data_IF_058847974653
#
_entry.id   IF_058847974653
#
_cell.length_a   1.000
_cell.length_b   1.000
_cell.length_c   1.000
_cell.angle_alpha   90.00
_cell.angle_beta   90.00
_cell.angle_gamma   90.00
#
_symmetry.space_group_name_H-M   'P 1'
#
loop_
_entity.id
_entity.type
_entity.pdbx_description
1 polymer ?
#
# COMPACT_ATOMS: atom_id res chain seq x y z
N UNK A 1 -42.47 -20.48 31.75
CA UNK A 1 -41.61 -20.79 31.53
C UNK A 1 -40.66 -20.89 30.92
N UNK A 2 -39.78 -20.03 31.28
CA UNK A 2 -38.76 -19.71 32.36
C UNK A 2 -37.65 -20.66 32.08
N UNK A 3 -36.69 -20.36 31.31
CA UNK A 3 -35.64 -20.82 31.46
C UNK A 3 -34.38 -19.58 31.15
N UNK A 4 -33.48 -19.10 32.28
CA UNK A 4 -32.75 -18.22 32.94
C UNK A 4 -31.52 -18.18 32.37
N UNK A 5 -31.26 -17.56 30.78
CA UNK A 5 -29.47 -17.43 30.86
C UNK A 5 -28.89 -16.64 31.76
N UNK A 6 -28.74 -17.45 32.86
CA UNK A 6 -27.83 -16.53 34.13
C UNK A 6 -26.43 -15.90 33.56
N UNK A 7 -26.51 -14.63 33.36
CA UNK A 7 -25.29 -13.73 33.36
C UNK A 7 -24.97 -13.30 35.15
N UNK A 8 -24.06 -13.89 35.80
CA UNK A 8 -23.36 -13.76 36.99
C UNK A 8 -23.20 -11.91 37.11
N UNK A 9 -24.54 -11.45 38.24
CA UNK A 9 -24.53 -10.32 38.63
C UNK A 9 -23.14 -9.61 39.12
N UNK A 10 -22.91 -8.77 37.94
CA UNK A 10 -21.64 -7.53 38.49
C UNK A 10 -22.71 -6.79 39.56
N UNK A 11 -21.95 -6.78 40.62
CA UNK A 11 -22.00 -5.91 41.94
C UNK A 11 -22.11 -4.15 41.59
N UNK A 12 -22.86 -3.73 40.85
CA UNK A 12 -23.31 -2.61 41.25
C UNK A 12 -23.31 -1.87 42.59
N UNK A 13 -21.97 -1.55 42.81
CA UNK A 13 -21.86 -0.77 44.35
C UNK A 13 -21.76 0.70 43.50
N UNK A 14 -22.43 1.48 44.03
CA UNK A 14 -21.97 2.79 43.26
C UNK A 14 -21.32 3.44 44.34
N UNK A 15 -19.98 4.21 43.46
CA UNK A 15 -19.53 4.87 44.25
C UNK A 15 -19.03 6.12 42.99
N UNK A 16 -19.54 7.42 43.80
CA UNK A 16 -19.48 8.53 43.35
C UNK A 16 -18.37 9.06 42.40
N UNK A 17 -18.77 9.02 41.03
CA UNK A 17 -17.89 9.71 40.28
C UNK A 17 -18.07 11.26 41.19
N UNK A 18 -16.64 11.98 42.03
CA UNK A 18 -16.55 13.16 42.32
C UNK A 18 -15.91 13.71 40.92
N UNK A 19 -16.74 14.75 40.67
CA UNK A 19 -16.06 15.49 39.00
C UNK A 19 -14.69 15.69 39.25
N UNK A 20 -13.80 14.82 38.52
CA UNK A 20 -12.09 15.10 38.43
C UNK A 20 -12.50 16.75 37.54
N UNK A 21 -12.03 17.68 38.51
CA UNK A 21 -11.75 19.19 37.81
C UNK A 21 -10.73 19.54 36.60
N UNK A 22 -10.72 18.25 35.46
CA UNK A 22 -9.69 18.48 34.75
C UNK A 22 -10.23 17.47 33.42
N UNK A 23 -11.71 17.27 33.74
CA UNK A 23 -12.31 16.86 32.41
C UNK A 23 -12.99 18.34 31.72
N UNK A 24 -12.34 19.85 31.50
CA UNK A 24 -12.77 20.49 30.66
C UNK A 24 -13.06 19.89 29.39
N UNK A 25 -14.52 19.72 28.83
CA UNK A 25 -14.99 19.09 27.60
C UNK A 25 -15.28 20.88 27.03
N UNK A 26 -14.10 21.00 26.51
CA UNK A 26 -14.17 21.70 25.39
C UNK A 26 -14.85 20.95 24.14
N UNK A 27 -16.07 21.37 24.09
CA UNK A 27 -16.70 21.00 23.16
C UNK A 27 -16.64 22.50 22.22
N UNK A 28 -15.70 22.87 22.13
CA UNK A 28 -15.68 23.88 20.89
C UNK A 28 -14.71 23.60 19.86
N UNK A 29 -15.89 22.65 18.96
CA UNK A 29 -15.36 22.73 17.81
C UNK A 29 -14.58 21.48 16.77
N UNK A 30 -15.30 20.00 17.16
CA UNK A 30 -15.07 19.29 15.90
C UNK A 30 -16.24 17.60 16.21
N UNK A 31 -17.31 18.00 15.87
CA UNK A 31 -18.57 17.34 15.66
C UNK A 31 -18.79 17.47 14.52
N UNK A 32 -17.65 17.06 13.20
CA UNK A 32 -18.42 16.38 12.01
C UNK A 32 -17.20 15.26 11.69
N UNK A 33 -18.03 14.28 10.85
CA UNK A 33 -16.98 13.54 10.33
C UNK A 33 -16.28 13.96 9.28
N UNK A 34 -15.20 14.03 9.15
CA UNK A 34 -13.88 15.40 8.68
C UNK A 34 -13.38 14.92 7.45
N UNK A 35 -14.56 15.57 6.37
CA UNK A 35 -14.56 14.42 4.88
C UNK A 35 -14.92 15.47 4.08
N UNK A 36 -14.94 15.77 4.02
CA UNK A 36 -15.77 17.18 2.60
C UNK A 36 -15.43 18.14 2.20
N UNK A 37 -15.23 19.14 2.88
CA UNK A 37 -14.20 20.23 2.60
C UNK A 37 -12.68 20.82 1.86
N UNK A 38 -12.03 19.67 1.98
CA UNK A 38 -10.83 19.74 1.03
C UNK A 38 -11.03 18.83 -0.45
N UNK A 39 -11.72 18.09 -0.44
CA UNK A 39 -12.52 17.59 -1.71
C UNK A 39 -11.49 17.82 -2.91
N UNK A 40 -10.19 17.41 -2.98
CA UNK A 40 -9.63 17.80 -4.16
C UNK A 40 -9.86 17.50 -5.10
N UNK A 41 -10.99 17.38 -5.86
CA UNK A 41 -11.63 17.23 -7.19
C UNK A 41 -11.22 18.06 -7.65
N UNK A 42 -9.96 19.05 -8.82
CA UNK A 42 -9.23 18.83 -9.88
C UNK A 42 -8.85 17.60 -10.31
N UNK A 43 -9.38 16.20 -11.15
CA UNK A 43 -8.85 15.86 -11.47
C UNK A 43 -8.26 16.37 -12.86
N UNK A 44 -7.64 17.19 -12.88
CA UNK A 44 -7.03 17.27 -13.85
C UNK A 44 -5.97 16.41 -14.34
N UNK A 45 -6.41 15.23 -14.63
CA UNK A 45 -5.68 14.16 -16.17
C UNK A 45 -4.47 14.90 -16.34
N UNK A 46 -3.21 15.59 -15.84
CA UNK A 46 -2.03 15.91 -16.82
C UNK A 46 -2.12 14.49 -17.56
N UNK A 47 -2.75 13.65 -18.62
CA UNK A 47 -2.16 13.17 -19.56
C UNK A 47 -1.25 14.00 -19.86
N UNK A 48 -0.07 13.20 -19.74
CA UNK A 48 1.26 13.71 -20.16
C UNK A 48 1.41 14.34 -21.31
N UNK A 49 1.49 15.57 -21.46
CA UNK A 49 2.20 16.62 -22.63
C UNK A 49 1.71 15.81 -24.12
N UNK A 50 0.38 16.12 -24.12
CA UNK A 50 -0.60 15.70 -25.65
C UNK A 50 0.68 16.48 -26.82
N UNK A 51 1.19 16.46 -27.45
CA UNK A 51 1.76 16.70 -28.66
C UNK A 51 0.52 16.40 -29.95
N UNK A 52 -0.47 17.63 -29.95
CA UNK A 52 -1.31 17.27 -31.24
C UNK A 52 -0.64 17.67 -32.00
N UNK A 53 -0.01 16.93 -32.94
CA UNK A 53 0.46 17.00 -34.58
C UNK A 53 -0.46 17.11 -35.38
N UNK A 54 -1.32 18.30 -35.33
CA UNK A 54 -1.81 19.35 -36.22
C UNK A 54 -2.97 18.82 -37.08
N UNK A 55 -3.32 17.41 -36.65
CA UNK A 55 -4.43 16.21 -37.43
C UNK A 55 -5.08 15.88 -36.37
N UNK A 56 -5.25 16.02 -35.16
CA UNK A 56 -6.53 16.32 -34.00
C UNK A 56 -6.45 14.23 -33.61
N UNK A 57 -5.09 14.13 -33.93
CA UNK A 57 -4.70 12.56 -33.36
C UNK A 57 -3.83 12.64 -32.62
N UNK A 58 -4.51 12.07 -31.43
CA UNK A 58 -3.32 11.90 -29.72
C UNK A 58 -3.32 10.52 -29.64
N UNK A 59 -2.00 10.31 -29.39
CA UNK A 59 -1.51 9.06 -29.13
C UNK A 59 -1.79 8.63 -27.62
N UNK A 60 -2.27 7.59 -27.13
CA UNK A 60 -2.35 7.37 -25.59
C UNK A 60 -1.01 6.96 -24.97
N UNK A 61 -0.96 7.46 -23.56
CA UNK A 61 0.88 7.52 -22.84
C UNK A 61 0.46 5.74 -22.31
N UNK A 62 1.45 4.84 -22.51
CA UNK A 62 1.24 3.59 -21.37
C UNK A 62 1.58 4.21 -20.89
N UNK A 63 0.69 3.52 -19.70
CA UNK A 63 0.56 2.84 -18.15
C UNK A 63 1.45 2.27 -17.38
N UNK A 64 1.59 2.25 -16.05
CA UNK A 64 2.71 1.15 -15.81
C UNK A 64 2.83 -0.29 -16.22
N UNK A 65 3.47 -0.69 -16.33
CA UNK A 65 3.63 -2.06 -16.50
C UNK A 65 3.95 -3.17 -15.16
N UNK A 66 2.60 -4.35 -15.14
CA UNK A 66 2.71 -4.97 -14.17
C UNK A 66 3.97 -5.45 -13.15
N UNK A 67 5.11 -6.06 -14.05
CA UNK A 67 6.42 -6.07 -13.54
C UNK A 67 7.11 -5.25 -12.99
N UNK A 68 6.77 -3.52 -13.34
CA UNK A 68 7.29 -2.13 -12.51
C UNK A 68 6.63 -2.71 -11.28
N UNK A 69 5.04 -2.60 -10.79
CA UNK A 69 4.63 -2.69 -9.98
C UNK A 69 4.75 -3.62 -9.24
N UNK A 70 5.22 -4.97 -9.61
CA UNK A 70 5.79 -5.73 -8.70
C UNK A 70 7.22 -5.46 -8.01
N UNK A 71 7.96 -4.69 -8.75
CA UNK A 71 9.32 -4.63 -8.44
C UNK A 71 9.11 -3.25 -7.15
N UNK A 72 8.38 -1.98 -7.86
CA UNK A 72 8.30 -1.09 -6.19
C UNK A 72 7.16 -1.33 -5.29
N UNK A 73 6.70 -2.70 -4.86
CA UNK A 73 5.78 -3.33 -4.05
C UNK A 73 6.55 -4.16 -3.10
N UNK A 74 7.53 -4.83 -3.98
CA UNK A 74 8.43 -6.16 -3.31
C UNK A 74 9.87 -5.77 -3.20
N UNK A 75 10.05 -6.53 -1.31
CA UNK A 75 11.54 -6.02 -1.15
C UNK A 75 12.34 -7.17 -1.47
N UNK A 76 11.73 -8.22 -1.90
CA UNK A 76 12.49 -9.66 -2.01
C UNK A 76 13.44 -10.07 -3.59
N UNK A 77 14.74 -10.01 -3.44
CA UNK A 77 15.02 -10.15 -5.44
C UNK A 77 14.69 -11.23 -5.73
N UNK A 78 13.78 -11.89 -5.44
CA UNK A 78 13.33 -13.26 -6.48
C UNK A 78 11.76 -12.70 -7.25
N UNK A 79 11.17 -11.63 -6.56
CA UNK A 79 10.65 -11.04 -7.24
C UNK A 79 10.78 -9.70 -8.63
N UNK A 80 12.06 -8.87 -8.19
CA UNK A 80 12.77 -8.86 -9.02
C UNK A 80 13.61 -9.22 -9.98
N UNK A 81 13.45 -10.47 -9.67
CA UNK A 81 14.16 -11.58 -11.15
C UNK A 81 12.84 -12.22 -11.92
N UNK A 82 12.03 -12.45 -11.07
CA UNK A 82 10.64 -12.59 -11.61
C UNK A 82 10.23 -11.29 -12.56
N UNK A 83 10.18 -10.16 -12.42
CA UNK A 83 10.03 -9.40 -13.24
C UNK A 83 10.89 -8.88 -14.15
N UNK A 84 12.11 -9.49 -14.49
CA UNK A 84 13.22 -9.31 -15.08
C UNK A 84 14.39 -7.80 -15.07
N UNK A 85 14.30 -7.54 -13.96
CA UNK A 85 15.10 -6.23 -13.37
C UNK A 85 16.02 -6.81 -12.60
N UNK A 86 17.06 -7.47 -12.99
CA UNK A 86 18.08 -8.45 -12.55
C UNK A 86 19.03 -7.14 -11.89
N UNK A 87 19.10 -6.29 -12.00
CA UNK A 87 19.93 -5.28 -11.59
C UNK A 87 19.46 -4.60 -10.12
N UNK A 88 18.20 -4.88 -10.16
CA UNK A 88 17.60 -4.12 -8.75
C UNK A 88 17.87 -5.13 -7.53
N UNK A 89 17.81 -6.82 -8.23
CA UNK A 89 17.55 -7.85 -7.66
C UNK A 89 19.00 -7.92 -7.37
N UNK A 90 20.25 -7.90 -8.06
CA UNK A 90 21.22 -7.94 -7.77
C UNK A 90 22.02 -7.20 -6.41
N UNK A 91 21.45 -5.34 -6.54
CA UNK A 91 21.70 -4.39 -5.38
C UNK A 91 20.69 -4.78 -3.84
N UNK A 92 19.80 -6.02 -4.10
CA UNK A 92 19.10 -6.28 -3.01
C UNK A 92 19.87 -7.06 -2.58
N UNK A 93 19.95 -8.46 -3.31
CA UNK A 93 21.41 -9.62 -2.62
C UNK A 93 22.64 -8.81 -2.22
N UNK A 94 22.90 -7.87 -2.98
CA UNK A 94 24.31 -7.50 -2.39
C UNK A 94 24.08 -6.60 -0.93
N UNK A 95 23.16 -5.93 -1.14
CA UNK A 95 22.80 -5.26 0.41
C UNK A 95 21.96 -6.26 1.46
N UNK A 96 21.63 -7.04 1.05
CA UNK A 96 20.69 -8.02 2.54
C UNK A 96 21.82 -9.45 2.48
N UNK A 97 22.37 -9.77 1.79
CA UNK A 97 23.55 -10.95 2.06
C UNK A 97 24.63 -10.84 1.88
N UNK A 98 25.42 -9.39 1.24
CA UNK A 98 26.58 -9.38 1.10
C UNK A 98 26.94 -10.29 -0.50
N UNK A 99 25.95 -10.29 -1.20
CA UNK A 99 26.27 -11.18 -2.70
C UNK A 99 27.69 -10.59 -3.34
N UNK A 100 28.47 -11.02 -3.95
CA UNK A 100 29.60 -10.29 -5.04
C UNK A 100 29.36 -10.68 -6.45
N UNK A 101 29.58 -12.07 -6.29
CA UNK A 101 29.80 -12.89 -7.32
C UNK A 101 28.36 -13.83 -7.63
N UNK A 102 27.66 -13.27 -8.58
CA UNK A 102 26.53 -13.81 -9.13
C UNK A 102 26.52 -14.80 -10.61
N UNK A 103 27.94 -15.31 -10.73
CA UNK A 103 28.30 -16.18 -11.48
C UNK A 103 27.61 -17.74 -11.44
N UNK A 104 27.37 -17.59 -10.13
CA UNK A 104 26.70 -19.58 -9.79
C UNK A 104 24.66 -18.73 -9.47
N UNK A 105 24.70 -17.63 -9.61
CA UNK A 105 23.26 -17.29 -9.39
C UNK A 105 22.26 -17.51 -10.83
N UNK A 106 23.43 -17.18 -12.16
CA UNK A 106 22.46 -16.96 -12.90
C UNK A 106 21.60 -17.98 -13.55
N UNK A 107 22.00 -19.42 -13.46
CA UNK A 107 20.82 -20.05 -14.10
C UNK A 107 19.38 -20.05 -13.40
N UNK A 108 19.51 -20.10 -11.63
CA UNK A 108 18.33 -19.91 -11.07
C UNK A 108 18.01 -18.48 -11.00
N UNK A 109 18.39 -17.35 -11.79
CA UNK A 109 17.58 -16.30 -11.87
C UNK A 109 16.92 -16.25 -13.26
N UNK A 110 17.30 -17.32 -14.59
CA UNK A 110 17.51 -17.95 -15.70
C UNK A 110 15.74 -18.20 -15.48
N UNK A 111 15.78 -19.12 -14.50
CA UNK A 111 14.49 -20.41 -14.22
C UNK A 111 13.59 -19.70 -13.48
N UNK A 112 13.92 -18.60 -13.05
CA UNK A 112 12.70 -17.62 -11.75
C UNK A 112 12.02 -17.01 -12.92
N UNK A 113 12.98 -16.46 -13.98
CA UNK A 113 12.31 -15.20 -15.43
C UNK A 113 11.41 -16.19 -16.29
N UNK A 114 11.84 -17.33 -16.34
CA UNK A 114 10.90 -18.23 -17.72
C UNK A 114 9.66 -18.84 -16.56
N UNK A 115 9.81 -19.12 -15.20
CA UNK A 115 8.68 -19.57 -14.55
C UNK A 115 7.57 -18.73 -13.89
N UNK A 116 8.38 -17.41 -14.27
CA UNK A 116 7.23 -16.25 -13.86
C UNK A 116 5.89 -15.52 -14.96
N UNK A 117 5.96 -16.30 -16.09
CA UNK A 117 5.06 -15.26 -17.35
C UNK A 117 4.04 -16.96 -17.89
N UNK A 118 3.12 -16.77 -17.70
CA UNK A 118 2.70 -17.87 -18.66
C UNK A 118 2.41 -17.59 -20.09
N UNK A 119 2.51 -18.92 -21.20
CA UNK A 119 2.73 -18.67 -22.52
C UNK A 119 1.42 -18.91 -22.87
#
# INVERSE_FOLDING_TARGET
MDDEFSIPALDRKGASLAPNANDALDIDGDGGWGLDADLAAELHAETGAIIAEDNGQVIPVAGQSETEIWCQNSPLAADHVAAGAFESAMQLLNRQVGAVNFEPLKDHFLSIFQASRAI
#
